data_IF_802525997046
#
_entry.id   IF_802525997046
#
_cell.length_a   1.000
_cell.length_b   1.000
_cell.length_c   1.000
_cell.angle_alpha   90.00
_cell.angle_beta   90.00
_cell.angle_gamma   90.00
#
_symmetry.space_group_name_H-M   'P 1'
#
loop_
_entity.id
_entity.type
_entity.pdbx_description
1 polymer ?
#
# COMPACT_ATOMS: atom_id res chain seq x y z
N UNK A 1 -14.63 54.39 -59.50
CA UNK A 1 -13.39 53.05 -58.94
C UNK A 1 -13.46 52.91 -57.22
N UNK A 2 -14.38 52.23 -56.87
CA UNK A 2 -15.72 51.21 -57.42
C UNK A 2 -16.24 50.93 -56.06
N UNK A 3 -17.27 50.94 -55.78
CA UNK A 3 -18.57 49.60 -55.23
C UNK A 3 -17.84 48.68 -54.36
N UNK A 4 -18.66 48.77 -53.14
CA UNK A 4 -20.54 49.19 -53.14
C UNK A 4 -20.18 48.46 -51.45
N UNK A 5 -21.04 48.89 -50.15
CA UNK A 5 -22.37 49.08 -49.85
C UNK A 5 -23.35 48.26 -49.74
N UNK A 6 -24.44 47.88 -48.50
CA UNK A 6 -24.62 48.67 -47.54
C UNK A 6 -25.68 47.64 -47.02
N UNK A 7 -25.75 47.92 -45.37
CA UNK A 7 -26.44 48.09 -44.65
C UNK A 7 -28.16 47.34 -44.87
N UNK A 8 -28.63 46.39 -44.17
CA UNK A 8 -29.80 47.18 -43.55
C UNK A 8 -30.54 46.81 -42.41
N UNK A 9 -30.82 47.50 -41.23
CA UNK A 9 -32.31 47.04 -40.22
C UNK A 9 -33.11 46.77 -40.74
N UNK A 10 -34.12 45.73 -39.56
CA UNK A 10 -35.36 46.31 -38.98
C UNK A 10 -35.93 45.27 -38.36
N UNK A 11 -36.07 45.84 -37.26
CA UNK A 11 -37.26 45.51 -36.47
C UNK A 11 -39.17 45.60 -36.93
N UNK A 12 -39.84 44.91 -36.22
CA UNK A 12 -41.30 45.05 -36.44
C UNK A 12 -42.02 44.11 -35.25
N UNK A 13 -42.94 44.62 -34.09
CA UNK A 13 -43.45 43.88 -33.22
C UNK A 13 -44.94 43.55 -33.52
N UNK A 14 -45.62 43.15 -33.01
CA UNK A 14 -46.92 42.78 -32.03
C UNK A 14 -48.02 41.86 -32.54
N UNK A 15 -48.99 41.71 -31.38
CA UNK A 15 -50.33 41.33 -31.41
C UNK A 15 -50.15 39.98 -30.70
N UNK A 16 -50.66 39.53 -29.48
CA UNK A 16 -51.93 39.89 -28.69
C UNK A 16 -53.06 39.32 -28.98
N UNK A 17 -53.79 38.10 -28.47
CA UNK A 17 -55.39 37.81 -28.35
C UNK A 17 -55.28 37.02 -27.03
N UNK A 18 -56.05 37.14 -26.30
CA UNK A 18 -56.51 36.40 -25.21
C UNK A 18 -58.02 36.44 -25.58
N UNK A 19 -58.59 35.25 -25.38
CA UNK A 19 -59.69 35.34 -23.22
C UNK A 19 -59.94 34.33 -23.07
N UNK A 20 -60.49 34.18 -21.82
CA UNK A 20 -61.15 35.15 -20.70
C UNK A 20 -61.42 34.34 -19.21
N UNK A 21 -61.81 35.02 -18.46
CA UNK A 21 -61.75 34.65 -17.33
C UNK A 21 -63.20 34.28 -16.61
N UNK A 22 -63.85 33.19 -16.05
CA UNK A 22 -64.67 33.84 -15.19
C UNK A 22 -64.92 32.48 -14.21
N UNK A 23 -64.82 32.88 -12.55
CA UNK A 23 -65.89 32.51 -11.24
C UNK A 23 -66.09 30.92 -10.95
N UNK A 24 -65.96 30.50 -9.99
CA UNK A 24 -66.12 30.98 -8.02
C UNK A 24 -66.65 29.94 -7.77
N UNK A 25 -66.62 30.06 -6.42
CA UNK A 25 -67.01 29.67 -5.06
C UNK A 25 -67.33 27.91 -4.63
N UNK A 26 -66.30 28.39 -3.11
CA UNK A 26 -67.14 27.34 -2.29
C UNK A 26 -66.49 25.97 -1.67
N UNK A 27 -66.02 25.38 -0.62
CA UNK A 27 -65.82 24.41 0.11
C UNK A 27 -67.18 23.34 0.01
N UNK A 28 -66.69 22.16 1.06
CA UNK A 28 -66.77 22.35 3.01
C UNK A 28 -65.63 21.06 2.74
N UNK A 29 -65.54 20.72 4.42
CA UNK A 29 -64.62 20.54 4.79
C UNK A 29 -64.91 18.89 5.19
N UNK A 30 -63.95 17.86 5.01
CA UNK A 30 -63.98 16.38 5.99
C UNK A 30 -64.45 15.42 5.42
N UNK A 31 -63.87 13.90 5.26
CA UNK A 31 -62.80 13.70 7.09
C UNK A 31 -61.93 12.51 6.07
N UNK A 32 -61.83 12.26 7.09
CA UNK A 32 -59.87 11.56 7.33
C UNK A 32 -59.86 9.97 6.58
N UNK A 33 -59.09 9.23 6.02
CA UNK A 33 -58.00 8.61 6.10
C UNK A 33 -57.90 7.38 4.59
N UNK A 34 -56.61 6.77 5.05
CA UNK A 34 -56.51 5.57 3.87
C UNK A 34 -56.23 6.38 2.03
N UNK A 35 -55.26 5.87 1.03
CA UNK A 35 -53.63 5.35 1.63
C UNK A 35 -53.24 5.78 0.18
N UNK A 36 -51.79 5.53 0.09
CA UNK A 36 -51.57 5.16 -1.27
C UNK A 36 -50.21 6.54 -1.83
N UNK A 37 -49.19 6.61 -1.56
CA UNK A 37 -48.21 6.35 -2.39
C UNK A 37 -48.08 7.44 -3.77
N UNK A 38 -46.71 8.44 -3.87
CA UNK A 38 -45.76 8.78 -4.60
C UNK A 38 -45.22 10.11 -3.90
N UNK A 39 -43.57 10.06 -4.28
CA UNK A 39 -42.61 11.04 -4.22
C UNK A 39 -42.46 11.61 -3.07
N UNK A 40 -41.09 10.87 -2.24
CA UNK A 40 -39.77 11.56 -2.04
C UNK A 40 -38.95 10.54 -1.72
N UNK A 41 -38.14 10.49 -3.38
CA UNK A 41 -37.11 9.10 -3.39
C UNK A 41 -35.80 10.28 -4.35
N UNK A 42 -34.93 10.86 -3.44
CA UNK A 42 -34.22 11.91 -3.58
C UNK A 42 -32.97 12.11 -3.03
N UNK A 43 -31.95 11.43 -2.52
CA UNK A 43 -30.85 11.96 -1.53
C UNK A 43 -30.82 11.36 -0.43
N UNK A 44 -30.74 9.79 -0.26
CA UNK A 44 -29.40 8.93 0.16
C UNK A 44 -28.65 7.68 -0.23
N UNK A 45 -28.01 7.61 -0.74
CA UNK A 45 -27.11 6.12 -1.11
C UNK A 45 -25.49 6.68 -1.53
N UNK A 46 -25.16 6.85 -0.23
CA UNK A 46 -23.93 6.43 0.48
C UNK A 46 -24.12 5.22 0.51
N UNK A 47 -23.42 4.00 0.03
CA UNK A 47 -23.17 2.36 0.13
C UNK A 47 -22.13 2.80 1.01
N UNK A 48 -22.36 2.63 2.27
CA UNK A 48 -21.49 1.54 2.93
C UNK A 48 -21.68 -0.14 2.56
N UNK A 49 -20.29 -0.50 2.37
CA UNK A 49 -20.46 -1.77 2.34
C UNK A 49 -21.15 -2.57 3.38
N UNK A 50 -22.20 -3.74 3.19
CA UNK A 50 -22.79 -4.45 3.96
C UNK A 50 -21.94 -5.13 4.65
N UNK A 51 -22.04 -5.38 6.14
CA UNK A 51 -21.63 -5.77 7.01
C UNK A 51 -22.56 -6.75 7.79
N UNK A 52 -23.14 -8.44 7.69
CA UNK A 52 -24.17 -8.46 8.01
C UNK A 52 -23.91 -9.04 9.57
N UNK A 53 -25.59 -8.32 10.19
CA UNK A 53 -25.65 -8.60 11.36
C UNK A 53 -26.25 -10.06 11.87
N UNK A 54 -25.39 -10.18 12.57
CA UNK A 54 -26.19 -11.75 13.48
C UNK A 54 -26.07 -11.07 15.16
N UNK A 55 -27.25 -11.00 15.50
CA UNK A 55 -27.52 -10.70 16.96
C UNK A 55 -27.28 -12.29 17.64
N UNK A 56 -27.09 -12.09 18.64
CA UNK A 56 -26.53 -12.94 19.54
C UNK A 56 -26.32 -12.78 20.51
N UNK A 57 -27.01 -12.65 21.88
CA UNK A 57 -27.63 -12.24 23.30
C UNK A 57 -26.49 -12.10 23.88
N UNK A 58 -26.13 -11.23 24.80
CA UNK A 58 -25.32 -11.07 25.66
C UNK A 58 -24.57 -12.33 27.17
N UNK A 59 -23.84 -12.17 27.69
CA UNK A 59 -23.07 -12.88 28.20
C UNK A 59 -21.54 -12.98 28.71
N UNK A 60 -21.01 -12.42 29.51
CA UNK A 60 -19.56 -12.95 29.98
C UNK A 60 -18.61 -11.96 29.77
N UNK A 61 -18.01 -10.84 31.20
CA UNK A 61 -17.03 -10.08 31.60
C UNK A 61 -15.83 -10.69 31.61
N UNK A 62 -14.87 -10.53 30.86
CA UNK A 62 -13.82 -11.00 31.14
C UNK A 62 -12.60 -9.85 30.97
N UNK A 63 -11.81 -9.66 32.57
CA UNK A 63 -10.73 -8.45 33.03
C UNK A 63 -9.78 -8.13 32.10
N UNK A 64 -9.74 -6.75 31.90
CA UNK A 64 -7.78 -6.89 31.73
C UNK A 64 -6.86 -6.86 32.74
N UNK A 65 -5.64 -7.65 32.21
CA UNK A 65 -4.62 -7.89 33.04
C UNK A 65 -3.38 -8.66 32.29
N UNK A 66 -2.61 -8.31 31.63
CA UNK A 66 -1.16 -8.38 30.89
C UNK A 66 -0.79 -8.00 30.23
N UNK A 67 0.01 -6.34 30.91
CA UNK A 67 1.14 -6.14 30.25
C UNK A 67 2.17 -5.83 31.43
N UNK A 68 2.61 -5.84 31.74
CA UNK A 68 3.86 -5.79 32.80
C UNK A 68 4.74 -6.56 33.00
N UNK A 69 5.82 -6.28 32.53
CA UNK A 69 7.39 -7.45 32.20
C UNK A 69 8.12 -6.48 32.99
N UNK A 70 8.51 -6.70 34.01
CA UNK A 70 10.12 -6.24 35.20
C UNK A 70 10.67 -7.68 35.14
N UNK A 71 11.86 -7.68 35.44
CA UNK A 71 13.01 -8.42 35.43
C UNK A 71 13.44 -8.44 37.07
N UNK A 72 13.67 -9.89 37.17
CA UNK A 72 13.99 -10.46 39.04
C UNK A 72 15.84 -9.95 38.79
N UNK A 73 15.21 -9.13 40.77
CA UNK A 73 16.63 -8.75 41.26
C UNK A 73 16.72 -9.89 42.22
N UNK A 74 17.62 -10.05 42.40
CA UNK A 74 18.24 -11.21 43.50
C UNK A 74 18.29 -11.10 45.20
N UNK A 75 18.09 -11.69 45.73
CA UNK A 75 17.97 -11.69 47.02
C UNK A 75 17.83 -13.06 48.23
N UNK A 76 18.31 -14.43 48.11
CA UNK A 76 18.97 -14.61 49.60
C UNK A 76 18.05 -14.39 50.79
N UNK A 77 17.55 -15.73 51.07
CA UNK A 77 17.22 -16.16 52.44
C UNK A 77 18.15 -17.60 52.98
N UNK A 78 18.38 -17.61 54.42
CA UNK A 78 18.83 -19.12 54.44
C UNK A 78 17.65 -20.29 54.97
N UNK A 79 18.06 -21.33 55.40
CA UNK A 79 17.69 -22.37 56.78
C UNK A 79 17.60 -23.48 56.55
N UNK A 80 17.39 -24.76 56.76
CA UNK A 80 18.65 -25.27 57.67
C UNK A 80 18.71 -26.45 58.10
N UNK A 81 20.00 -27.63 58.01
CA UNK A 81 20.41 -28.59 58.77
C UNK A 81 19.75 -29.84 58.07
N UNK A 82 20.34 -31.33 58.54
CA UNK A 82 21.61 -31.97 58.94
C UNK A 82 22.44 -32.79 58.20
N UNK A 83 23.62 -32.73 58.55
CA UNK A 83 24.25 -34.17 58.73
C UNK A 83 24.36 -35.38 57.41
N UNK A 84 25.44 -36.05 57.25
CA UNK A 84 27.08 -36.51 58.08
C UNK A 84 27.99 -36.67 56.49
N UNK A 85 29.00 -36.96 57.03
CA UNK A 85 30.28 -37.62 56.83
C UNK A 85 30.73 -38.08 55.38
N UNK A 86 31.99 -37.75 56.00
CA UNK A 86 33.25 -38.51 54.90
C UNK A 86 34.35 -37.99 53.71
N UNK A 87 35.34 -37.59 54.06
CA UNK A 87 36.28 -37.69 52.68
C UNK A 87 36.62 -39.25 52.57
N UNK A 88 38.27 -39.38 51.82
CA UNK A 88 38.43 -38.82 50.96
C UNK A 88 39.09 -39.01 49.14
N UNK A 89 39.19 -37.68 48.27
CA UNK A 89 40.52 -38.07 47.60
C UNK A 89 41.01 -39.40 46.20
N UNK A 90 41.93 -38.80 45.59
CA UNK A 90 41.75 -37.70 44.24
C UNK A 90 42.02 -38.22 42.84
N UNK A 91 42.67 -37.72 41.50
CA UNK A 91 43.26 -38.10 40.72
C UNK A 91 42.32 -37.87 39.18
N UNK A 92 42.84 -37.26 38.09
CA UNK A 92 42.80 -37.35 36.96
C UNK A 92 42.38 -36.61 35.77
N UNK A 93 43.03 -35.50 35.59
CA UNK A 93 42.86 -35.62 34.20
C UNK A 93 41.99 -34.73 33.54
N UNK A 94 41.34 -33.78 32.70
CA UNK A 94 42.54 -32.74 32.21
C UNK A 94 41.26 -32.29 30.85
N UNK A 95 42.24 -31.02 30.53
CA UNK A 95 41.62 -30.29 29.60
C UNK A 95 41.52 -28.42 29.42
N UNK A 96 42.36 -27.89 28.60
CA UNK A 96 42.45 -26.47 28.02
C UNK A 96 41.69 -25.54 27.64
N UNK A 97 42.03 -24.17 27.79
CA UNK A 97 42.05 -23.27 27.31
C UNK A 97 40.87 -22.62 26.27
N UNK A 98 40.54 -21.75 26.78
CA UNK A 98 39.52 -20.70 25.54
C UNK A 98 40.13 -19.62 24.66
N UNK A 99 40.16 -19.93 23.59
CA UNK A 99 40.33 -19.36 22.51
C UNK A 99 38.94 -18.96 22.23
N UNK A 100 38.77 -16.99 22.22
CA UNK A 100 39.76 -16.19 21.82
C UNK A 100 38.90 -15.34 20.46
N UNK A 101 38.17 -14.15 20.92
CA UNK A 101 37.13 -13.58 19.72
C UNK A 101 37.62 -12.22 19.78
N UNK A 102 39.04 -11.81 19.37
CA UNK A 102 39.10 -10.27 18.93
C UNK A 102 39.87 -9.95 17.72
N UNK A 103 39.28 -9.50 16.48
CA UNK A 103 40.02 -8.72 15.45
C UNK A 103 38.85 -8.65 15.20
N UNK A 104 38.87 -6.93 14.34
CA UNK A 104 39.65 -5.99 13.96
C UNK A 104 39.10 -4.55 14.20
N UNK A 105 39.82 -3.71 14.72
CA UNK A 105 39.82 -2.59 14.85
C UNK A 105 41.19 -1.89 15.44
N UNK A 106 41.98 -1.60 13.95
CA UNK A 106 43.03 -0.41 13.90
C UNK A 106 43.50 -0.60 12.54
N UNK A 107 43.69 0.60 11.82
CA UNK A 107 45.02 0.90 11.49
C UNK A 107 44.90 2.04 10.42
N UNK A 108 45.09 3.11 11.27
CA UNK A 108 45.28 4.81 10.96
C UNK A 108 46.66 5.36 11.43
N UNK A 109 47.33 6.38 10.97
CA UNK A 109 48.74 7.16 11.33
C UNK A 109 49.95 6.24 11.10
N UNK A 110 50.80 6.88 10.39
CA UNK A 110 51.61 7.33 10.30
C UNK A 110 52.81 7.68 8.94
N UNK A 111 52.47 8.83 7.79
CA UNK A 111 53.26 9.44 7.00
C UNK A 111 53.36 10.43 6.90
N UNK A 112 54.73 11.34 7.28
CA UNK A 112 55.16 12.65 6.95
C UNK A 112 55.75 13.14 5.99
N UNK A 113 55.58 13.95 4.92
CA UNK A 113 56.29 15.18 3.88
C UNK A 113 57.60 13.88 3.27
N UNK A 114 57.21 14.37 2.11
CA UNK A 114 57.76 14.79 0.80
C UNK A 114 57.54 15.17 -0.17
N UNK A 115 57.94 16.20 -0.65
CA UNK A 115 57.57 17.65 -1.83
C UNK A 115 57.27 17.01 -2.90
N UNK A 116 56.41 17.92 -4.10
CA UNK A 116 55.97 17.02 -5.18
C UNK A 116 56.83 17.28 -6.60
N UNK A 117 56.47 16.95 -7.67
CA UNK A 117 56.82 16.75 -9.21
C UNK A 117 56.54 15.91 -9.90
N UNK A 118 55.70 16.46 -10.55
CA UNK A 118 55.82 15.17 -11.77
C UNK A 118 54.46 13.88 -11.93
N UNK A 119 53.15 14.43 -12.69
CA UNK A 119 52.93 14.18 -13.67
C UNK A 119 52.03 12.82 -14.17
N UNK A 120 50.88 12.67 -14.52
CA UNK A 120 50.27 11.81 -15.30
C UNK A 120 50.13 10.46 -15.17
N UNK A 121 49.38 9.82 -14.88
CA UNK A 121 48.76 8.64 -15.28
C UNK A 121 48.56 7.60 -14.17
N UNK A 122 47.05 7.35 -13.73
CA UNK A 122 46.28 6.52 -13.18
C UNK A 122 45.02 6.35 -13.90
N UNK A 123 44.05 6.04 -14.66
CA UNK A 123 43.11 5.74 -14.95
C UNK A 123 42.99 4.49 -14.19
N UNK A 124 42.20 4.74 -12.79
CA UNK A 124 42.03 3.69 -12.13
C UNK A 124 40.90 3.61 -12.26
N UNK A 125 40.08 2.07 -12.97
CA UNK A 125 39.16 1.21 -13.05
C UNK A 125 38.19 1.56 -11.82
N UNK A 126 37.01 2.45 -12.18
CA UNK A 126 36.56 2.67 -11.07
C UNK A 126 35.36 1.16 -11.55
N UNK A 127 35.31 0.18 -10.51
CA UNK A 127 34.84 -1.23 -10.15
C UNK A 127 33.60 -0.42 -10.00
N UNK A 128 32.71 -0.57 -11.16
CA UNK A 128 31.07 -0.76 -10.52
C UNK A 128 30.98 -1.82 -9.66
N UNK A 129 30.66 -1.56 -8.40
CA UNK A 129 29.98 -2.04 -7.14
C UNK A 129 28.33 -1.79 -7.93
N UNK A 130 27.84 -3.20 -8.45
CA UNK A 130 26.79 -3.43 -9.32
C UNK A 130 25.72 -3.30 -8.06
N UNK A 131 24.82 -2.09 -8.32
CA UNK A 131 23.81 -2.01 -6.99
C UNK A 131 22.81 -3.21 -6.52
N UNK A 132 22.78 -3.71 -5.34
CA UNK A 132 22.48 -4.62 -4.92
C UNK A 132 20.97 -4.54 -5.62
N UNK A 133 20.42 -4.01 -5.75
CA UNK A 133 18.62 -3.91 -5.96
C UNK A 133 18.57 -3.47 -7.73
N UNK A 134 17.93 -3.61 -8.09
CA UNK A 134 17.31 -3.46 -9.83
C UNK A 134 17.19 -1.80 -9.69
N UNK A 135 17.28 -1.15 -10.54
CA UNK A 135 16.56 -0.14 -10.86
C UNK A 135 14.87 -0.08 -10.99
N UNK A 136 14.47 1.08 -11.15
CA UNK A 136 12.99 0.99 -11.76
C UNK A 136 12.73 0.73 -13.04
N UNK A 137 13.29 1.09 -14.32
CA UNK A 137 13.46 0.23 -15.57
C UNK A 137 13.84 -0.52 -15.70
N UNK A 138 14.91 -1.37 -14.80
CA UNK A 138 15.07 -2.98 -14.74
C UNK A 138 13.71 -3.57 -13.81
N UNK A 139 13.55 -3.02 -12.98
CA UNK A 139 11.95 -3.76 -12.29
C UNK A 139 11.38 -3.82 -13.57
N UNK A 140 10.66 -2.49 -14.11
CA UNK A 140 9.21 -2.64 -14.77
C UNK A 140 9.63 -2.77 -16.11
N UNK A 141 10.74 -3.14 -16.27
CA UNK A 141 11.00 -3.59 -18.40
C UNK A 141 10.00 -2.96 -18.99
N UNK A 142 10.11 -1.62 -18.67
CA UNK A 142 8.79 -1.02 -19.55
C UNK A 142 9.44 -1.14 -21.37
N UNK A 143 8.31 -1.99 -21.63
CA UNK A 143 8.37 -1.87 -23.68
C UNK A 143 8.35 -0.42 -23.98
N UNK A 144 9.35 -0.77 -25.22
CA UNK A 144 8.84 0.88 -26.14
C UNK A 144 7.67 1.18 -26.44
N UNK A 145 7.74 2.34 -26.33
CA UNK A 145 5.79 2.78 -26.98
C UNK A 145 5.36 2.34 -28.28
N UNK A 146 4.44 1.90 -28.03
CA UNK A 146 3.28 1.40 -29.32
C UNK A 146 3.61 -0.26 -29.72
N UNK A 147 4.56 -0.52 -29.08
CA UNK A 147 5.24 -2.53 -29.32
C UNK A 147 4.30 -3.37 -28.84
N UNK A 148 3.21 -2.83 -27.88
CA UNK A 148 2.46 -3.83 -27.01
C UNK A 148 1.17 -4.03 -27.79
N UNK A 149 0.73 -5.17 -28.16
CA UNK A 149 -0.22 -5.56 -28.43
C UNK A 149 -1.32 -6.35 -28.04
N UNK A 150 -2.48 -5.37 -27.44
CA UNK A 150 -3.42 -6.17 -26.75
C UNK A 150 -4.80 -7.16 -26.85
N UNK A 151 -4.90 -7.96 -26.73
CA UNK A 151 -5.76 -8.98 -26.95
C UNK A 151 -7.17 -8.54 -27.68
N UNK A 152 -7.49 -7.59 -26.73
CA UNK A 152 -8.73 -7.14 -26.89
C UNK A 152 -9.30 -5.40 -27.56
N UNK A 153 -9.42 -5.18 -27.73
CA UNK A 153 -9.97 -3.63 -28.09
C UNK A 153 -10.62 -2.57 -26.73
N UNK A 154 -10.96 -3.42 -26.17
CA UNK A 154 -10.97 -3.34 -24.39
C UNK A 154 -9.71 -3.25 -23.61
N UNK A 155 -8.91 -3.52 -23.88
CA UNK A 155 -7.54 -3.61 -23.40
C UNK A 155 -6.71 -2.25 -23.87
N UNK A 156 -5.88 -1.63 -23.08
CA UNK A 156 -5.49 -0.41 -23.53
C UNK A 156 -3.93 -1.25 -22.94
N UNK A 157 -2.78 -0.99 -23.58
CA UNK A 157 -1.42 -1.08 -23.49
C UNK A 157 -1.19 0.14 -22.65
N UNK A 158 -0.32 0.07 -21.44
CA UNK A 158 0.07 0.98 -20.57
C UNK A 158 1.76 0.85 -20.34
N UNK A 159 2.17 2.44 -20.42
CA UNK A 159 3.36 2.12 -20.03
C UNK A 159 3.69 3.21 -19.55
N UNK A 160 5.22 3.34 -18.85
CA UNK A 160 5.71 3.76 -17.76
C UNK A 160 5.87 5.84 -18.48
N UNK A 161 5.44 6.56 -17.69
CA UNK A 161 6.10 7.86 -17.87
C UNK A 161 7.19 8.15 -17.30
N UNK A 162 7.92 8.28 -17.84
CA UNK A 162 9.48 9.20 -17.03
C UNK A 162 9.61 10.85 -17.21
N UNK A 163 8.97 11.16 -16.15
CA UNK A 163 9.59 12.88 -16.19
C UNK A 163 11.14 13.23 -15.87
N UNK A 164 11.79 13.26 -16.79
CA UNK A 164 12.87 13.52 -16.54
C UNK A 164 13.09 15.21 -16.13
N UNK A 165 13.53 15.74 -14.51
CA UNK A 165 13.69 17.01 -14.01
C UNK A 165 14.88 17.48 -14.82
N UNK A 166 14.02 18.77 -15.49
CA UNK A 166 15.40 20.05 -16.00
C UNK A 166 15.83 21.23 -15.17
N UNK A 167 16.82 21.08 -14.38
CA UNK A 167 17.28 22.42 -13.82
C UNK A 167 16.93 22.64 -12.68
N UNK A 168 17.94 22.68 -11.46
CA UNK A 168 18.15 23.16 -10.46
C UNK A 168 17.35 24.11 -9.32
N UNK A 169 15.47 24.50 -10.00
CA UNK A 169 14.64 25.38 -9.14
C UNK A 169 14.34 23.53 -7.57
N UNK A 170 15.10 23.32 -7.68
CA UNK A 170 14.12 22.39 -6.28
C UNK A 170 13.74 22.93 -5.04
N UNK A 171 12.84 22.48 -4.60
CA UNK A 171 12.26 22.64 -3.19
C UNK A 171 12.60 20.85 -3.28
N UNK A 172 13.79 20.61 -2.22
CA UNK A 172 14.19 19.29 -1.64
C UNK A 172 13.07 18.95 -1.68
N UNK A 173 11.96 17.80 -1.77
CA UNK A 173 11.17 16.99 -1.46
C UNK A 173 11.81 15.49 -0.77
N UNK A 174 11.05 15.21 -0.05
CA UNK A 174 11.14 13.99 1.17
C UNK A 174 10.53 13.06 0.33
N UNK A 175 9.61 13.08 -0.04
CA UNK A 175 8.47 12.03 -0.76
C UNK A 175 9.00 12.07 -2.32
N UNK A 176 9.42 11.30 -3.09
CA UNK A 176 10.00 12.07 -4.82
C UNK A 176 9.23 11.83 -5.20
N UNK A 177 8.41 12.33 -6.22
CA UNK A 177 7.88 12.53 -7.39
C UNK A 177 7.40 11.42 -8.04
N UNK A 178 7.02 10.40 -7.58
CA UNK A 178 6.94 9.16 -7.97
C UNK A 178 5.52 8.38 -7.86
N UNK A 179 4.59 7.82 -9.03
CA UNK A 179 3.92 6.80 -8.68
C UNK A 179 4.21 5.28 -9.55
N UNK A 180 3.38 4.42 -8.18
CA UNK A 180 3.34 3.07 -8.32
C UNK A 180 2.24 2.42 -8.73
N UNK A 181 1.94 1.51 -9.75
CA UNK A 181 1.04 1.02 -9.83
C UNK A 181 1.05 -0.36 -10.56
N UNK A 182 0.27 -1.42 -9.81
CA UNK A 182 0.42 -2.86 -10.46
C UNK A 182 -0.95 -3.43 -10.98
N UNK A 183 -0.63 -4.13 -11.82
CA UNK A 183 -1.77 -4.58 -11.97
C UNK A 183 -1.13 -6.22 -12.79
N UNK A 184 -1.88 -7.20 -13.05
CA UNK A 184 -1.54 -8.79 -13.39
C UNK A 184 -0.61 -8.81 -15.16
N UNK A 185 -0.84 -7.60 -15.54
CA UNK A 185 0.03 -7.40 -16.93
C UNK A 185 -0.55 -5.85 -17.62
N UNK A 186 0.07 -5.33 -18.04
CA UNK A 186 0.61 -4.20 -19.29
C UNK A 186 -0.91 -4.21 -20.19
N UNK A 187 -1.92 -4.76 -20.59
CA UNK A 187 -2.83 -4.62 -21.47
C UNK A 187 -4.08 -4.71 -19.92
N UNK A 188 -4.34 -3.67 -20.12
CA UNK A 188 -5.24 -3.65 -18.92
C UNK A 188 -6.82 -3.16 -19.50
N UNK A 189 -8.23 -3.28 -18.62
CA UNK A 189 -9.60 -2.76 -19.09
C UNK A 189 -9.26 -1.29 -18.88
N UNK A 190 -10.11 -1.24 -20.45
CA UNK A 190 -9.96 0.74 -20.59
C UNK A 190 -10.91 1.50 -19.48
N UNK A 191 -11.81 0.78 -18.54
CA UNK A 191 -11.81 1.60 -17.49
C UNK A 191 -10.74 1.65 -16.27
N UNK A 192 -9.58 0.87 -16.32
CA UNK A 192 -8.71 0.76 -15.64
C UNK A 192 -7.76 1.98 -15.96
N UNK A 193 -7.10 1.97 -17.13
CA UNK A 193 -6.73 3.06 -18.17
C UNK A 193 -6.95 4.40 -17.89
N UNK A 194 -8.37 4.07 -17.85
CA UNK A 194 -9.06 5.52 -17.51
C UNK A 194 -8.77 6.49 -15.98
N UNK A 195 -8.49 5.43 -15.04
CA UNK A 195 -7.89 5.60 -13.39
C UNK A 195 -6.75 5.87 -13.78
N UNK A 196 -5.35 4.96 -14.23
CA UNK A 196 -4.23 5.63 -14.59
C UNK A 196 -4.03 6.67 -15.08
N UNK A 197 -4.69 7.05 -16.66
CA UNK A 197 -4.76 8.92 -17.15
C UNK A 197 -4.98 9.93 -16.11
N UNK A 198 -5.84 9.73 -15.31
CA UNK A 198 -6.51 10.61 -14.19
C UNK A 198 -5.26 10.92 -13.60
N UNK A 199 -4.57 10.00 -12.96
CA UNK A 199 -3.33 9.81 -11.70
C UNK A 199 -2.47 10.67 -13.10
N UNK A 200 -1.99 10.28 -14.31
CA UNK A 200 -0.82 11.10 -14.97
C UNK A 200 -1.60 12.66 -15.44
N UNK A 201 -2.50 12.70 -15.39
CA UNK A 201 -3.40 14.47 -15.55
C UNK A 201 -3.22 14.95 -13.98
N UNK A 202 -3.29 14.41 -12.86
CA UNK A 202 -3.41 15.46 -11.81
C UNK A 202 -1.90 15.50 -11.42
N UNK A 203 -1.36 14.37 -11.31
CA UNK A 203 0.20 14.63 -11.61
C UNK A 203 1.01 14.60 -12.59
N UNK A 204 1.05 15.74 -13.11
CA UNK A 204 1.79 15.44 -14.43
C UNK A 204 3.60 15.74 -14.12
N UNK A 205 4.09 16.06 -13.66
CA UNK A 205 5.59 16.18 -12.97
C UNK A 205 5.75 14.78 -12.05
N UNK A 206 4.89 14.07 -12.51
CA UNK A 206 5.26 12.90 -11.58
C UNK A 206 5.37 11.58 -12.84
N UNK A 207 6.92 10.83 -12.72
CA UNK A 207 6.54 9.92 -13.05
C UNK A 207 5.81 9.05 -12.49
N UNK A 208 5.83 7.95 -13.68
CA UNK A 208 4.11 7.02 -13.55
C UNK A 208 5.21 5.90 -13.98
N UNK A 209 5.61 4.59 -13.00
CA UNK A 209 5.76 3.65 -12.93
C UNK A 209 5.07 2.62 -12.94
N UNK A 210 4.43 1.07 -13.82
CA UNK A 210 3.61 0.37 -14.19
C UNK A 210 4.28 -1.14 -13.42
N UNK A 211 3.44 -1.87 -12.91
CA UNK A 211 4.46 -3.14 -11.83
C UNK A 211 3.25 -4.30 -12.81
N UNK A 212 3.54 -5.17 -13.54
CA UNK A 212 2.89 -6.21 -14.11
C UNK A 212 3.36 -7.38 -12.78
N UNK A 213 2.86 -8.12 -12.88
CA UNK A 213 2.73 -9.77 -12.02
C UNK A 213 4.48 -10.05 -12.28
N UNK A 214 5.15 -9.78 -13.28
CA UNK A 214 6.77 -10.28 -13.64
C UNK A 214 7.49 -8.96 -12.78
N UNK A 215 7.25 -7.90 -13.01
CA UNK A 215 7.72 -7.07 -12.12
C UNK A 215 7.69 -7.17 -10.91
N UNK A 216 6.34 -7.50 -9.67
CA UNK A 216 6.38 -7.48 -8.64
C UNK A 216 6.73 -8.50 -8.34
N UNK A 217 7.08 -10.17 -8.90
CA UNK A 217 7.70 -10.94 -8.97
C UNK A 217 9.50 -11.19 -8.67
N UNK A 218 9.92 -9.70 -9.55
CA UNK A 218 11.31 -9.10 -9.72
C UNK A 218 11.51 -8.75 -8.18
N UNK A 219 10.46 -7.55 -7.75
CA UNK A 219 10.56 -7.01 -6.38
C UNK A 219 11.17 -7.99 -5.69
N UNK A 220 10.06 -9.00 -5.32
CA UNK A 220 9.46 -9.61 -3.99
C UNK A 220 11.20 -10.94 -4.33
N UNK A 221 11.50 -11.22 -4.97
CA UNK A 221 12.81 -12.01 -5.53
C UNK A 221 14.25 -11.45 -5.16
N UNK A 222 14.41 -9.77 -4.94
CA UNK A 222 15.77 -9.69 -4.93
C UNK A 222 16.45 -9.98 -3.98
N UNK A 223 17.86 -10.08 -3.99
CA UNK A 223 18.66 -10.93 -2.72
C UNK A 223 18.98 -9.90 -1.57
N UNK A 224 18.32 -8.39 -1.98
CA UNK A 224 18.72 -7.66 -0.97
C UNK A 224 17.59 -7.37 0.50
N UNK A 225 16.52 -8.49 0.14
CA UNK A 225 15.42 -9.30 1.45
C UNK A 225 15.91 -10.16 2.31
N UNK A 226 16.93 -10.81 1.78
CA UNK A 226 17.96 -11.79 2.91
C UNK A 226 18.44 -11.29 3.62
N UNK A 227 19.07 -9.74 3.73
CA UNK A 227 19.82 -9.11 4.20
C UNK A 227 19.30 -8.04 5.37
N UNK A 228 18.15 -7.65 4.69
CA UNK A 228 16.53 -6.88 5.76
C UNK A 228 15.70 -7.28 6.14
N UNK A 229 15.28 -8.67 5.48
CA UNK A 229 14.28 -8.85 6.06
C UNK A 229 14.42 -10.54 5.38
N UNK A 230 15.08 -11.01 6.70
CA UNK A 230 15.73 -12.27 6.55
C UNK A 230 14.78 -13.55 5.96
N UNK A 231 13.72 -13.27 7.10
CA UNK A 231 12.13 -14.34 7.10
C UNK A 231 11.10 -14.26 5.84
N UNK A 232 11.50 -13.15 5.10
CA UNK A 232 10.28 -12.45 4.15
C UNK A 232 10.21 -13.80 3.03
N UNK A 233 11.33 -14.37 2.79
CA UNK A 233 11.53 -15.18 1.40
C UNK A 233 10.10 -16.27 2.17
N UNK A 234 10.80 -16.88 3.02
CA UNK A 234 9.92 -18.12 4.23
C UNK A 234 8.39 -17.90 4.50
N UNK A 235 8.48 -16.85 5.05
CA UNK A 235 6.90 -16.42 5.28
C UNK A 235 5.76 -16.65 4.21
N UNK A 236 6.76 -15.79 3.09
CA UNK A 236 6.16 -15.31 1.76
C UNK A 236 5.56 -17.08 0.88
N UNK A 237 5.65 -17.99 1.78
CA UNK A 237 4.68 -19.56 0.94
C UNK A 237 3.68 -19.45 2.17
N UNK A 238 3.62 -18.97 3.08
CA UNK A 238 2.33 -18.75 3.32
C UNK A 238 1.10 -17.98 2.49
N UNK A 239 1.60 -16.85 1.62
CA UNK A 239 0.42 -16.54 1.27
C UNK A 239 -0.26 -17.06 0.14
N UNK A 240 -1.16 -17.61 0.27
CA UNK A 240 -2.50 -18.01 -0.59
C UNK A 240 -2.47 -17.39 -1.64
N UNK A 241 -3.34 -15.86 -1.84
CA UNK A 241 -3.83 -14.99 -1.92
C UNK A 241 -2.82 -14.33 -2.93
N UNK A 242 -2.43 -14.89 -4.13
CA UNK A 242 -1.35 -13.79 -4.56
C UNK A 242 -2.08 -12.59 -5.13
N UNK A 243 -3.15 -12.27 -5.58
CA UNK A 243 -3.29 -11.13 -5.23
C UNK A 243 -2.91 -9.89 -4.83
N UNK A 244 -4.49 -9.90 -3.50
CA UNK A 244 -4.36 -9.44 -2.15
C UNK A 244 -2.96 -9.21 -1.51
N UNK A 245 -2.80 -10.16 -0.89
CA UNK A 245 -1.95 -10.41 0.10
C UNK A 245 -0.56 -9.73 -0.41
N UNK A 246 -0.26 -10.60 -1.82
CA UNK A 246 1.21 -10.52 -2.56
C UNK A 246 1.60 -8.84 -2.77
N UNK A 247 0.06 -8.52 -3.23
CA UNK A 247 0.65 -7.18 -3.47
C UNK A 247 0.26 -5.87 -2.15
N UNK A 248 -0.45 -6.21 -0.75
CA UNK A 248 -0.14 -6.06 0.09
C UNK A 248 1.28 -5.84 0.84
N UNK A 249 1.73 -6.62 0.52
CA UNK A 249 3.25 -6.76 1.24
C UNK A 249 4.29 -6.20 -0.10
N UNK A 250 3.99 -6.48 -1.36
CA UNK A 250 4.70 -5.69 -2.60
C UNK A 250 4.79 -3.76 -2.30
N UNK A 251 3.39 -3.76 -1.94
CA UNK A 251 3.24 -1.90 -2.05
C UNK A 251 4.09 -1.75 -1.42
N UNK A 252 4.27 -2.10 0.62
CA UNK A 252 5.16 -1.47 1.23
C UNK A 252 6.99 -1.77 0.94
N UNK A 253 7.54 -2.53 0.33
CA UNK A 253 8.46 -2.62 -0.33
C UNK A 253 8.92 -1.84 -1.39
N UNK A 254 8.11 -1.42 -2.61
CA UNK A 254 8.20 -0.72 -3.84
C UNK A 254 8.77 0.46 -3.13
N UNK A 255 7.41 1.05 -2.34
CA UNK A 255 7.72 2.22 -1.21
C UNK A 255 9.02 3.33 -0.58
N UNK A 256 9.28 1.27 0.10
CA UNK A 256 10.10 0.93 0.74
C UNK A 256 11.78 1.92 0.18
N UNK A 257 11.52 1.05 -0.91
CA UNK A 257 12.82 0.99 -1.85
C UNK A 257 12.90 2.38 -2.57
N UNK A 258 11.83 3.20 -3.20
CA UNK A 258 11.81 3.84 -4.21
C UNK A 258 10.76 5.37 -3.73
N UNK A 259 10.67 4.97 -2.35
CA UNK A 259 9.76 6.21 -1.85
C UNK A 259 8.52 6.13 -2.99
N UNK A 260 7.79 7.73 -2.71
CA UNK A 260 6.95 7.89 -4.17
C UNK A 260 5.35 7.74 -3.18
N UNK A 261 4.69 7.74 -3.96
CA UNK A 261 2.67 7.24 -3.97
C UNK A 261 2.38 6.01 -4.66
N UNK A 262 2.07 5.57 -3.43
CA UNK A 262 1.14 4.25 -4.56
C UNK A 262 -0.23 4.51 -4.03
N UNK A 263 -0.76 3.86 -5.24
CA UNK A 263 -1.98 3.68 -5.10
C UNK A 263 -2.85 2.29 -5.99
N UNK A 264 -4.13 1.76 -5.31
CA UNK A 264 -4.77 0.61 -5.92
C UNK A 264 -4.95 1.29 -7.55
N UNK A 265 -4.92 0.34 -8.83
CA UNK A 265 -5.02 1.01 -10.08
C UNK A 265 -6.89 1.22 -10.26
N UNK A 266 -7.56 0.34 -9.48
CA UNK A 266 -9.21 1.37 -9.32
C UNK A 266 -9.76 2.14 -8.80
N UNK A 267 -8.61 3.16 -7.62
CA UNK A 267 -8.70 3.88 -7.59
C UNK A 267 -8.22 5.34 -8.81
N UNK A 268 -8.67 6.46 -8.34
CA UNK A 268 -8.78 7.44 -8.84
C UNK A 268 -8.76 8.90 -8.41
N UNK A 269 -7.87 9.97 -8.91
CA UNK A 269 -8.11 11.35 -7.85
C UNK A 269 -9.19 11.77 -8.12
N UNK A 270 -9.59 12.54 -7.56
CA UNK A 270 -10.82 13.46 -6.74
C UNK A 270 -10.63 14.78 -7.48
N UNK A 271 -11.00 15.80 -7.59
CA UNK A 271 -10.93 17.38 -7.62
C UNK A 271 -10.22 18.12 -7.02
N UNK A 272 -9.85 17.60 -6.09
CA UNK A 272 -8.98 18.01 -4.85
C UNK A 272 -7.49 17.28 -4.64
N UNK A 273 -7.46 16.29 -5.69
CA UNK A 273 -5.91 15.83 -5.14
C UNK A 273 -5.08 16.34 -6.68
N UNK A 274 -4.12 16.95 -6.44
CA UNK A 274 -2.85 17.53 -7.38
C UNK A 274 -1.78 17.87 -6.82
N UNK A 275 -0.73 18.10 -7.69
CA UNK A 275 0.30 18.45 -7.07
C UNK A 275 1.10 18.74 -5.74
N UNK A 276 0.19 19.82 -5.00
CA UNK A 276 0.42 20.89 -3.84
C UNK A 276 -0.58 19.36 -2.69
N UNK A 277 -0.88 18.34 -3.25
CA UNK A 277 -2.03 17.62 -2.15
C UNK A 277 -0.68 17.19 -1.19
N UNK A 278 0.34 16.52 -1.32
CA UNK A 278 1.79 15.88 -0.73
C UNK A 278 2.21 17.47 -0.59
N UNK A 279 3.12 17.51 0.28
CA UNK A 279 3.80 18.77 0.56
C UNK A 279 5.50 18.70 0.45
N UNK A 280 6.11 19.46 0.35
CA UNK A 280 7.78 19.28 0.15
C UNK A 280 8.24 18.33 1.11
N UNK A 281 7.66 18.99 2.56
CA UNK A 281 8.29 18.18 3.35
C UNK A 281 7.64 16.85 4.06
N UNK A 282 6.20 16.48 3.39
CA UNK A 282 5.88 15.55 3.92
C UNK A 282 7.05 14.39 3.60
N UNK A 283 7.09 13.34 4.83
CA UNK A 283 8.08 11.82 4.73
C UNK A 283 6.54 11.19 4.92
N UNK A 284 5.90 11.24 5.13
CA UNK A 284 4.49 9.91 5.28
C UNK A 284 3.47 10.75 5.14
N UNK A 285 2.39 9.84 3.80
CA UNK A 285 1.34 10.59 3.40
C UNK A 285 0.07 9.46 3.61
N UNK A 286 -0.63 9.53 3.73
CA UNK A 286 -2.03 8.30 3.88
C UNK A 286 -3.79 9.08 4.04
N UNK A 287 -4.13 8.61 3.33
CA UNK A 287 -5.79 8.80 3.62
C UNK A 287 -6.21 7.47 5.01
N UNK A 288 -7.37 7.79 5.46
CA UNK A 288 -7.70 7.51 6.65
C UNK A 288 -9.09 7.01 6.89
N UNK A 289 -9.12 5.22 6.68
CA UNK A 289 -10.84 4.75 6.67
C UNK A 289 -11.41 5.51 8.21
N UNK A 290 -12.93 4.66 8.41
CA UNK A 290 -13.29 5.01 9.73
C UNK A 290 -12.73 4.36 10.87
N UNK A 291 -11.54 3.41 10.61
CA UNK A 291 -11.20 3.27 11.87
C UNK A 291 -9.75 3.84 12.70
N UNK A 292 -9.81 4.76 11.59
CA UNK A 292 -8.36 5.43 11.64
C UNK A 292 -7.10 4.60 11.15
N UNK A 293 -7.14 3.77 10.61
CA UNK A 293 -6.55 2.99 9.73
C UNK A 293 -6.04 3.67 8.57
N UNK A 294 -4.55 4.00 8.29
CA UNK A 294 -3.84 4.37 7.06
C UNK A 294 -4.31 3.36 6.18
N UNK A 295 -4.62 3.81 4.51
CA UNK A 295 -5.35 3.27 3.39
C UNK A 295 -4.00 2.91 2.80
N UNK A 296 -3.91 1.14 2.64
CA UNK A 296 -3.16 0.66 2.15
C UNK A 296 -3.19 0.81 0.82
N UNK A 297 -4.50 1.36 0.09
CA UNK A 297 -5.57 1.37 -1.28
C UNK A 297 -4.14 2.91 -1.89
N UNK A 298 -3.90 3.37 -0.71
CA UNK A 298 -3.32 4.97 -1.31
C UNK A 298 -2.52 5.57 0.08
N UNK A 299 -1.43 6.01 -0.38
CA UNK A 299 -0.28 6.18 0.59
C UNK A 299 1.00 6.59 0.15
N UNK A 300 1.70 7.84 0.54
CA UNK A 300 3.28 7.68 -0.22
C UNK A 300 3.80 7.99 1.46
N UNK A 301 5.54 7.57 0.92
CA UNK A 301 6.28 7.07 1.72
C UNK A 301 7.82 8.15 0.73
N UNK A 302 8.67 8.86 1.72
CA UNK A 302 10.17 9.34 1.64
C UNK A 302 10.79 7.10 1.45
N UNK A 303 11.97 7.19 0.53
CA UNK A 303 12.62 6.25 0.81
C UNK A 303 12.88 5.62 2.35
N UNK A 304 13.20 4.76 2.10
CA UNK A 304 13.50 3.67 3.88
C UNK A 304 12.87 4.43 4.99
N UNK A 305 11.03 5.02 4.97
CA UNK A 305 10.29 5.64 5.87
C UNK A 305 10.71 4.33 7.29
N UNK A 306 10.55 4.55 8.41
CA UNK A 306 10.68 3.40 9.75
C UNK A 306 9.11 3.11 9.42
N UNK A 307 8.34 3.48 9.11
CA UNK A 307 6.83 2.85 9.22
C UNK A 307 6.42 2.21 8.31
N UNK A 308 7.21 1.88 6.95
CA UNK A 308 7.51 0.64 6.20
C UNK A 308 8.53 -0.26 6.86
N UNK A 309 8.96 -0.36 7.28
CA UNK A 309 10.30 -1.52 7.93
C UNK A 309 9.06 -2.33 9.32
N UNK A 310 8.84 -1.07 9.98
CA UNK A 310 7.97 -1.99 11.59
C UNK A 310 6.51 -2.50 10.27
N UNK A 311 5.81 -2.16 9.62
CA UNK A 311 5.35 -2.90 8.86
C UNK A 311 5.59 -4.04 8.06
N UNK A 312 6.59 -3.90 7.70
CA UNK A 312 7.47 -5.39 7.08
C UNK A 312 7.78 -6.28 8.62
N UNK A 313 8.46 -5.94 9.06
CA UNK A 313 8.23 -6.42 10.83
C UNK A 313 6.91 -7.54 11.15
N UNK A 314 5.71 -6.51 11.14
CA UNK A 314 4.79 -6.70 11.37
C UNK A 314 3.88 -7.96 10.72
N UNK A 315 3.96 -7.75 9.37
CA UNK A 315 3.49 -8.44 8.35
C UNK A 315 4.15 -9.69 8.42
N UNK A 316 5.57 -10.26 8.77
CA UNK A 316 6.03 -10.94 8.78
C UNK A 316 5.57 -11.82 9.69
N UNK A 317 5.53 -11.32 11.75
CA UNK A 317 5.12 -11.70 12.55
C UNK A 317 3.68 -12.23 12.52
N UNK A 318 2.73 -11.78 11.53
CA UNK A 318 1.38 -11.67 11.22
C UNK A 318 1.13 -13.26 10.77
N UNK A 319 2.31 -13.26 9.71
CA UNK A 319 1.88 -14.38 8.29
C UNK A 319 2.46 -15.69 9.60
N UNK A 320 3.26 -15.89 10.10
CA UNK A 320 4.04 -16.57 11.43
C UNK A 320 3.09 -17.28 12.51
N UNK A 321 2.40 -16.39 12.80
CA UNK A 321 1.14 -16.43 13.74
C UNK A 321 -0.03 -17.00 12.68
N UNK A 322 0.05 -16.80 11.96
CA UNK A 322 -1.64 -17.15 10.86
C UNK A 322 -1.68 -18.73 11.20
N UNK A 323 -2.92 -18.84 11.86
CA UNK A 323 -3.99 -20.51 12.46
C UNK A 323 -4.21 -21.10 11.13
N UNK A 324 -4.64 -20.19 9.92
CA UNK A 324 -5.27 -20.80 9.18
C UNK A 324 -4.89 -19.80 7.36
N UNK A 325 -4.26 -21.24 7.23
CA UNK A 325 -3.75 -20.42 5.25
C UNK A 325 -4.54 -20.18 4.31
N UNK A 326 -5.33 -21.08 4.49
CA UNK A 326 -6.59 -21.00 3.68
C UNK A 326 -7.73 -20.14 4.02
N UNK A 327 -8.11 -19.68 5.15
CA UNK A 327 -8.99 -18.61 5.80
C UNK A 327 -8.49 -16.58 5.82
N UNK A 328 -7.08 -16.38 5.42
CA UNK A 328 -6.62 -15.72 6.10
C UNK A 328 -7.62 -14.26 6.26
N UNK A 329 -7.19 -13.59 7.46
CA UNK A 329 -7.78 -12.28 7.44
C UNK A 329 -6.91 -11.18 6.99
N UNK A 330 -6.79 -11.53 5.62
CA UNK A 330 -6.35 -10.48 4.85
C UNK A 330 -5.79 -8.98 5.15
N UNK A 331 -7.00 -8.03 5.60
CA UNK A 331 -7.02 -6.76 6.00
C UNK A 331 -6.20 -7.04 7.16
N UNK A 332 -6.21 -7.27 8.14
CA UNK A 332 -5.62 -7.84 9.57
C UNK A 332 -4.41 -8.41 8.82
N UNK A 333 -3.69 -9.56 8.73
CA UNK A 333 -2.21 -10.03 8.17
C UNK A 333 -0.85 -9.08 7.54
N UNK A 334 -1.96 -8.68 6.35
CA UNK A 334 -1.01 -8.33 4.81
C UNK A 334 -1.16 -6.77 5.09
N UNK A 335 -3.12 -6.38 4.91
CA UNK A 335 -3.55 -5.15 5.04
C UNK A 335 -3.17 -3.95 5.84
N UNK A 336 -3.83 -2.88 5.77
CA UNK A 336 -4.58 -1.70 6.55
C UNK A 336 -4.12 -1.89 8.42
N UNK A 337 -4.61 -3.38 8.65
CA UNK A 337 -3.88 -3.23 10.36
C UNK A 337 -2.44 -3.40 10.08
N UNK A 338 -1.69 -4.13 9.61
CA UNK A 338 -0.57 -4.15 9.50
C UNK A 338 0.09 -2.90 9.33
N UNK A 339 -0.32 -1.93 8.77
CA UNK A 339 0.35 -0.84 8.49
C UNK A 339 0.36 0.27 9.48
N UNK A 340 -1.30 -0.31 10.18
CA UNK A 340 -1.98 0.95 11.54
C UNK A 340 -0.69 0.28 12.38
N UNK A 341 -0.47 -0.96 12.56
CA UNK A 341 0.50 -0.92 13.76
C UNK A 341 1.94 -0.69 13.21
N UNK A 342 2.64 -0.70 12.57
CA UNK A 342 3.80 -0.22 11.97
C UNK A 342 3.81 1.52 12.36
N UNK A 343 2.89 2.43 11.93
CA UNK A 343 2.49 3.48 12.23
C UNK A 343 2.45 3.75 13.68
N UNK A 344 1.71 2.91 14.58
CA UNK A 344 1.99 3.23 16.28
C UNK A 344 3.23 2.80 16.32
N UNK A 345 4.04 1.86 16.25
CA UNK A 345 5.38 1.63 16.95
C UNK A 345 6.77 2.59 16.42
N UNK A 346 6.14 3.18 15.44
CA UNK A 346 6.87 4.40 14.73
C UNK A 346 6.54 5.71 15.86
N UNK A 347 4.94 6.36 15.76
CA UNK A 347 4.84 6.74 16.77
C UNK A 347 4.88 7.19 18.08
N UNK A 348 5.12 5.69 18.71
CA UNK A 348 5.42 5.66 20.24
C UNK A 348 6.97 5.60 20.22
N UNK A 349 8.05 5.39 19.57
CA UNK A 349 9.41 5.19 19.78
C UNK A 349 10.18 6.51 19.49
N UNK A 350 8.96 7.67 18.57
CA UNK A 350 9.26 8.73 18.52
C UNK A 350 8.91 9.76 19.63
N UNK A 351 7.62 9.01 20.66
CA UNK A 351 7.26 10.14 21.70
C UNK A 351 8.38 9.72 22.75
N UNK A 352 8.98 8.75 22.68
CA UNK A 352 10.10 8.04 23.64
C UNK A 352 11.43 9.10 23.27
N UNK A 353 11.74 9.83 22.39
CA UNK A 353 12.75 10.45 22.05
C UNK A 353 14.32 9.77 21.38
N UNK A 354 14.25 8.30 20.88
CA UNK A 354 15.00 7.44 20.87
C UNK A 354 15.81 8.51 19.55
N UNK A 355 17.04 9.39 19.95
CA UNK A 355 18.08 9.50 18.74
C UNK A 355 18.04 9.07 18.07
N UNK A 356 17.98 9.39 16.99
CA UNK A 356 17.96 8.41 15.41
C UNK A 356 16.24 9.26 14.38
N UNK A 357 15.29 8.84 14.92
CA UNK A 357 14.38 8.93 14.45
C UNK A 357 13.60 10.98 14.61
N UNK A 358 14.39 11.59 15.56
CA UNK A 358 13.81 13.06 16.23
C UNK A 358 13.87 14.25 15.08
N UNK A 359 15.03 13.44 14.11
CA UNK A 359 15.94 14.47 12.43
C UNK A 359 15.20 14.77 11.90
N UNK A 360 14.06 13.24 11.97
CA UNK A 360 13.05 13.07 10.83
C UNK A 360 11.94 13.61 11.26
N UNK A 361 11.80 14.81 9.97
CA UNK A 361 10.92 16.31 10.39
C UNK A 361 9.48 15.69 10.40
N UNK A 362 8.99 14.87 10.69
CA UNK A 362 8.25 13.31 10.37
C UNK A 362 6.63 13.05 10.48
N UNK A 363 6.27 14.97 10.34
CA UNK A 363 5.06 14.53 10.79
C UNK A 363 4.29 15.88 10.37
N UNK A 364 3.90 15.82 8.91
CA UNK A 364 2.48 16.11 8.69
C UNK A 364 1.69 14.53 8.09
N UNK A 365 0.93 14.15 8.99
CA UNK A 365 -0.01 12.89 8.53
C UNK A 365 -1.04 13.90 8.00
N UNK A 366 -1.36 14.27 6.51
CA UNK A 366 -2.41 14.91 6.59
C UNK A 366 -3.65 13.64 6.51
N UNK A 367 -4.41 13.84 6.96
CA UNK A 367 -5.62 13.01 6.96
C UNK A 367 -6.61 13.54 6.21
N UNK A 368 -7.01 13.33 5.00
CA UNK A 368 -8.37 14.22 4.37
C UNK A 368 -9.67 13.22 4.20
N UNK A 369 -10.58 14.20 4.08
CA UNK A 369 -11.98 13.49 4.18
C UNK A 369 -12.06 12.67 2.53
N UNK A 370 -12.58 11.68 2.18
CA UNK A 370 -12.63 10.84 1.04
C UNK A 370 -13.46 11.35 -0.45
N UNK A 371 -14.48 11.59 0.21
CA UNK A 371 -15.06 11.82 -1.10
C UNK A 371 -14.70 12.91 -2.02
N UNK A 372 -13.77 13.76 -1.86
CA UNK A 372 -13.40 14.46 -2.63
C UNK A 372 -11.87 14.82 -3.17
N UNK A 373 -11.28 13.24 -2.35
CA UNK A 373 -10.09 13.45 -3.27
C UNK A 373 -9.77 12.50 -4.04
N UNK A 374 -10.26 10.98 -3.79
CA UNK A 374 -10.63 9.99 -4.10
C UNK A 374 -11.66 9.81 -4.62
N UNK A 375 -12.33 8.82 -6.04
CA UNK A 375 -13.16 7.89 -6.77
C UNK A 375 -12.55 7.15 -7.13
N UNK A 376 -13.88 5.86 -6.95
CA UNK A 376 -13.77 4.74 -7.70
C UNK A 376 -14.94 4.36 -8.69
N UNK A 377 -14.89 4.32 -9.54
CA UNK A 377 -15.91 3.48 -10.68
C UNK A 377 -16.50 2.48 -10.53
N UNK A 378 -15.92 1.94 -9.79
CA UNK A 378 -16.10 -0.12 -9.88
C UNK A 378 -17.42 -0.45 -9.86
N UNK A 379 -18.31 0.17 -9.39
CA UNK A 379 -20.06 -0.21 -9.20
C UNK A 379 -20.59 0.65 -9.77
N UNK A 380 -20.08 1.88 -10.97
CA UNK A 380 -20.75 2.02 -12.06
C UNK A 380 -21.45 1.14 -13.15
N UNK A 381 -22.40 1.61 -13.77
CA UNK A 381 -23.00 0.30 -14.97
C UNK A 381 -22.68 0.53 -16.36
N UNK A 382 -22.31 -0.21 -17.06
CA UNK A 382 -21.88 0.72 -18.26
C UNK A 382 -22.39 -0.63 -19.36
N UNK A 383 -22.72 -0.67 -20.32
CA UNK A 383 -22.77 -1.43 -21.87
C UNK A 383 -21.73 -1.95 -22.11
N UNK A 384 -21.28 -3.32 -22.06
CA UNK A 384 -20.97 -4.43 -22.66
C UNK A 384 -21.17 -5.24 -23.35
N UNK A 385 -20.44 -5.53 -24.41
CA UNK A 385 -21.04 -6.13 -25.61
C UNK A 385 -22.54 -6.98 -25.66
N UNK A 386 -23.44 -5.52 -25.79
CA UNK A 386 -24.97 -5.80 -25.41
C UNK A 386 -25.82 -5.77 -24.10
N UNK A 387 -24.76 -6.16 -23.10
CA UNK A 387 -25.67 -6.48 -21.83
C UNK A 387 -24.79 -5.24 -20.95
N UNK A 388 -25.40 -5.22 -19.89
CA UNK A 388 -25.47 -3.89 -18.95
C UNK A 388 -24.97 -4.60 -17.63
N UNK A 389 -24.03 -4.34 -17.03
CA UNK A 389 -22.74 -4.48 -15.88
C UNK A 389 -22.31 -3.48 -15.26
N UNK A 390 -21.71 -3.99 -14.42
CA UNK A 390 -20.70 -2.91 -13.46
C UNK A 390 -18.89 -3.06 -14.37
N UNK A 391 -18.89 -2.09 -13.71
CA UNK A 391 -17.17 -1.54 -14.36
C UNK A 391 -16.68 -2.72 -13.72
N UNK A 392 -16.61 -3.07 -12.41
CA UNK A 392 -15.84 -4.19 -11.88
C UNK A 392 -16.44 -5.43 -12.88
N UNK A 393 -17.48 -5.72 -13.22
CA UNK A 393 -17.87 -7.32 -13.67
C UNK A 393 -17.18 -6.91 -14.94
N UNK A 394 -16.89 -5.89 -15.83
CA UNK A 394 -16.13 -6.09 -16.95
C UNK A 394 -15.04 -6.18 -17.28
N UNK A 395 -14.42 -5.71 -15.82
CA UNK A 395 -13.12 -5.69 -15.70
C UNK A 395 -12.47 -7.09 -15.34
N UNK A 396 -13.02 -8.29 -14.37
CA UNK A 396 -13.11 -9.02 -14.48
C UNK A 396 -13.15 -9.93 -15.09
N UNK A 397 -13.89 -9.63 -16.24
CA UNK A 397 -14.45 -10.75 -17.45
C UNK A 397 -12.93 -10.15 -18.57
N UNK A 398 -12.86 -8.91 -18.63
CA UNK A 398 -11.73 -8.53 -19.37
C UNK A 398 -10.15 -9.28 -18.70
N UNK A 399 -9.85 -9.39 -17.89
CA UNK A 399 -8.82 -9.74 -17.39
C UNK A 399 -8.46 -10.91 -16.93
N UNK A 400 -9.44 -11.43 -16.17
CA UNK A 400 -9.29 -12.97 -15.96
C UNK A 400 -9.33 -12.71 -14.20
N UNK A 401 -8.87 -11.85 -13.81
CA UNK A 401 -8.96 -11.67 -12.28
C UNK A 401 -10.15 -11.14 -11.40
N UNK A 402 -10.55 -11.73 -10.71
CA UNK A 402 -11.56 -11.90 -9.73
C UNK A 402 -11.10 -10.74 -8.57
N UNK A 403 -12.35 -10.20 -8.41
CA UNK A 403 -11.87 -9.38 -7.00
C UNK A 403 -11.42 -10.44 -5.93
N UNK A 404 -11.06 -10.06 -4.72
CA UNK A 404 -10.62 -10.99 -3.36
C UNK A 404 -11.60 -11.66 -2.64
N UNK A 405 -12.97 -11.20 -2.37
CA UNK A 405 -13.85 -11.87 -1.78
C UNK A 405 -14.50 -13.13 -2.73
N UNK A 406 -14.47 -13.20 -3.86
CA UNK A 406 -14.71 -14.07 -4.92
C UNK A 406 -13.79 -14.94 -5.19
N UNK A 407 -12.49 -14.95 -5.05
CA UNK A 407 -10.88 -15.69 -4.91
C UNK A 407 -11.73 -16.66 -3.69
N UNK A 408 -11.70 -15.96 -3.05
CA UNK A 408 -11.59 -16.39 -1.51
C UNK A 408 -13.11 -17.67 -1.61
N UNK A 409 -14.24 -17.22 -2.64
CA UNK A 409 -15.43 -18.47 -2.55
C UNK A 409 -14.75 -19.24 -3.31
N UNK A 410 -14.17 -19.18 -4.15
CA UNK A 410 -13.96 -20.05 -5.37
C UNK A 410 -12.49 -20.67 -4.41
N UNK A 411 -11.71 -20.49 -3.44
CA UNK A 411 -10.28 -21.44 -3.14
C UNK A 411 -10.62 -22.23 -1.91
N UNK A 412 -12.50 -22.72 -1.85
CA UNK A 412 -12.94 -23.46 -0.68
C UNK A 412 -12.71 -24.74 -1.36
N UNK A 413 -11.94 -24.71 -2.49
CA UNK A 413 -11.52 -26.01 -2.75
C UNK A 413 -10.39 -26.55 -2.57
N UNK A 414 -9.40 -25.87 -1.78
CA UNK A 414 -7.75 -26.49 -0.97
C UNK A 414 -7.81 -26.82 -0.14
N UNK A 415 -6.75 -27.87 -0.47
CA UNK A 415 -6.19 -29.14 1.11
C UNK A 415 -5.74 -28.87 1.45
N UNK A 416 -5.85 -27.14 2.59
CA UNK A 416 -5.03 -26.34 3.52
C UNK A 416 -5.85 -26.14 4.68
N UNK A 417 -7.19 -26.57 4.77
CA UNK A 417 -8.44 -25.98 5.51
C UNK A 417 -7.79 -26.31 7.16
N UNK A 418 -7.44 -25.70 7.90
CA UNK A 418 -7.05 -25.60 9.25
C UNK A 418 -5.94 -26.15 9.16
N UNK A 419 -4.92 -25.82 8.49
CA UNK A 419 -3.42 -25.61 8.41
C UNK A 419 -2.90 -24.23 8.96
N UNK A 420 -1.73 -24.31 9.85
CA UNK A 420 -1.35 -22.76 10.09
C UNK A 420 0.09 -22.92 9.39
N UNK A 421 0.33 -21.48 9.46
CA UNK A 421 1.48 -21.40 8.37
C UNK A 421 2.90 -22.00 8.97
N UNK A 422 2.98 -22.03 10.39
CA UNK A 422 3.72 -22.99 10.97
C UNK A 422 4.21 -23.81 10.16
N UNK A 423 3.14 -25.13 10.50
CA UNK A 423 2.53 -26.51 10.16
C UNK A 423 2.89 -26.55 8.60
N UNK A 424 2.54 -25.56 7.50
CA UNK A 424 2.93 -25.25 6.42
C UNK A 424 4.10 -25.44 5.94
N UNK A 425 4.92 -24.31 6.50
CA UNK A 425 6.53 -24.33 6.29
C UNK A 425 6.90 -25.45 6.92
N UNK A 426 7.15 -26.31 7.91
CA UNK A 426 6.94 -27.47 8.46
C UNK A 426 7.13 -28.47 7.70
N UNK A 427 6.04 -28.61 6.93
CA UNK A 427 5.78 -30.03 5.71
C UNK A 427 6.55 -29.56 4.49
N UNK A 428 6.81 -28.40 4.01
CA UNK A 428 7.80 -27.83 3.18
C UNK A 428 9.28 -28.37 3.18
N UNK A 429 9.65 -27.96 4.89
CA UNK A 429 10.94 -28.21 4.88
C UNK A 429 11.34 -29.82 5.15
N UNK A 430 10.23 -30.26 5.11
CA UNK A 430 10.41 -32.15 5.41
C UNK A 430 11.49 -32.65 4.27
N UNK A 431 12.54 -33.64 4.63
CA UNK A 431 12.80 -34.48 3.01
C UNK A 431 12.13 -34.78 2.42
N UNK A 432 12.41 -34.68 1.22
CA UNK A 432 11.33 -35.54 0.14
C UNK A 432 12.13 -36.48 0.20
N UNK A 433 11.41 -37.99 0.30
CA UNK A 433 11.54 -39.04 0.79
C UNK A 433 12.49 -40.41 -0.67
#
# INVERSE_FOLDING_TARGET
MDESVAKNDNSFRSRLSSPSRSNGRAGPRLPRRILIILVAWSMAVYSPIWYSHHQIQKGEVLSEDDLAFRPPSSSFVRSKWSTTSQNPSPVGETGPDRLGLKFLLKNVSNAKDVSPQESQKNQTTSTNQSSIFLSLEELTLNPPEGTLRCPSQYMIPIYDRVVLQKNNSFEERRIPRRIHVSFNQRCVPDELAYSIQKWKDALPDHSFYFHDDDAVDRLLQQPYWDMKFPELYRVMQCVKYKGAMKIDVWRILIVYLFGGLYTDIDVTPGPWFNTSTIHSNDTFFTLSDADDRPSQWLFAMSPRHPIAEFTMDEIQRRLLKMKNIAKPRVVHITGPQALKAGRNKFEHLKKQGLHGYDTMDTTKVSKIDTPHYIQSRMDETVEFQGSNMTVRNKTEQLSGILHWPDQVKQSKTINYEGMSCQDYLAMLEQPKS
#
